data_IF_654374827145
#
_entry.id   IF_654374827145
#
_cell.length_a   1.000
_cell.length_b   1.000
_cell.length_c   1.000
_cell.angle_alpha   90.00
_cell.angle_beta   90.00
_cell.angle_gamma   90.00
#
_symmetry.space_group_name_H-M   'P 1'
#
loop_
_entity.id
_entity.type
_entity.pdbx_description
1 polymer ?
#
# COMPACT_ATOMS: atom_id res chain seq x y z
N UNK A 1 42.45 -20.27 3.07
CA UNK A 1 41.37 -21.03 2.32
C UNK A 1 40.15 -21.53 2.91
N UNK A 2 39.17 -21.18 2.66
CA UNK A 2 37.85 -20.76 3.67
C UNK A 2 36.88 -20.66 2.22
N UNK A 3 36.15 -22.33 2.41
CA UNK A 3 35.22 -22.71 1.15
C UNK A 3 33.86 -22.18 1.82
N UNK A 4 33.34 -21.13 0.56
CA UNK A 4 32.18 -20.32 0.65
C UNK A 4 31.25 -21.54 0.12
N UNK A 5 30.45 -21.75 1.09
CA UNK A 5 28.79 -22.33 0.85
C UNK A 5 28.27 -21.79 -0.93
N UNK A 6 27.79 -22.43 -1.39
CA UNK A 6 26.91 -21.77 -2.51
C UNK A 6 25.42 -21.40 -2.52
N UNK A 7 25.18 -20.27 -2.61
CA UNK A 7 24.42 -19.67 -3.42
C UNK A 7 23.35 -20.25 -4.26
N UNK A 8 22.87 -20.71 -4.16
CA UNK A 8 21.54 -21.34 -4.58
C UNK A 8 20.38 -19.96 -5.01
N UNK A 9 20.96 -19.41 -5.77
CA UNK A 9 19.85 -18.29 -6.32
C UNK A 9 18.88 -18.75 -7.62
N UNK A 10 17.74 -19.00 -7.08
CA UNK A 10 16.63 -19.54 -8.28
C UNK A 10 16.89 -18.56 -9.24
N UNK A 11 16.99 -19.11 -10.38
CA UNK A 11 16.73 -18.10 -11.70
C UNK A 11 15.72 -18.31 -11.91
N UNK A 12 14.89 -17.86 -12.34
CA UNK A 12 13.41 -17.58 -13.44
C UNK A 12 13.89 -17.71 -14.40
N UNK A 13 13.23 -18.79 -15.30
CA UNK A 13 13.17 -19.11 -16.86
C UNK A 13 12.04 -17.97 -17.00
N UNK A 14 12.31 -17.84 -18.55
CA UNK A 14 11.70 -16.45 -19.18
C UNK A 14 10.42 -17.35 -20.32
N UNK A 15 8.91 -16.90 -20.08
CA UNK A 15 8.09 -17.04 -20.35
C UNK A 15 8.49 -17.23 -22.24
N UNK A 16 8.09 -18.15 -22.89
CA UNK A 16 7.68 -18.12 -24.44
C UNK A 16 6.55 -18.28 -24.64
N UNK A 17 6.01 -17.33 -25.47
CA UNK A 17 4.95 -16.73 -26.14
C UNK A 17 4.36 -17.23 -26.68
N UNK A 18 3.24 -17.36 -26.88
CA UNK A 18 2.32 -17.72 -28.19
C UNK A 18 0.77 -17.39 -28.08
N UNK A 19 0.52 -16.14 -28.48
CA UNK A 19 -0.39 -15.73 -29.99
C UNK A 19 -1.91 -15.58 -29.00
N UNK A 20 -2.51 -14.51 -29.11
CA UNK A 20 -3.39 -13.75 -29.62
C UNK A 20 -4.73 -15.10 -29.40
N UNK A 21 -5.77 -14.72 -29.50
CA UNK A 21 -7.40 -15.20 -29.58
C UNK A 21 -7.97 -14.64 -28.81
N UNK A 22 -9.31 -13.73 -29.52
CA UNK A 22 -9.85 -13.27 -28.92
C UNK A 22 -10.91 -13.78 -27.56
N UNK A 23 -11.34 -12.92 -27.34
CA UNK A 23 -12.49 -13.52 -25.60
C UNK A 23 -13.97 -13.15 -26.07
N UNK A 24 -14.63 -13.91 -26.18
CA UNK A 24 -15.99 -14.56 -26.72
C UNK A 24 -17.09 -14.83 -25.45
N UNK A 25 -17.96 -13.96 -25.35
CA UNK A 25 -18.66 -14.55 -23.81
C UNK A 25 -19.63 -15.71 -24.34
N UNK A 26 -20.09 -16.56 -23.95
CA UNK A 26 -20.98 -17.67 -24.15
C UNK A 26 -21.13 -18.54 -23.59
N UNK A 27 -22.53 -18.11 -23.38
CA UNK A 27 -23.68 -19.12 -22.48
C UNK A 27 -23.77 -20.48 -23.22
N UNK A 28 -24.05 -22.17 -22.47
CA UNK A 28 -25.14 -22.95 -23.35
C UNK A 28 -24.45 -24.21 -21.97
N UNK A 29 -25.59 -24.41 -21.56
CA UNK A 29 -26.30 -26.01 -21.79
C UNK A 29 -25.35 -26.69 -22.23
N UNK A 30 -25.91 -27.98 -21.92
CA UNK A 30 -26.31 -29.58 -22.18
C UNK A 30 -26.78 -30.11 -21.04
N UNK A 31 -27.84 -31.39 -20.91
CA UNK A 31 -28.72 -31.89 -21.37
C UNK A 31 -29.54 -32.51 -20.41
N UNK A 32 -30.83 -32.00 -20.52
CA UNK A 32 -32.09 -33.02 -19.65
C UNK A 32 -32.50 -34.17 -20.82
N UNK A 33 -32.79 -35.17 -20.48
CA UNK A 33 -33.53 -36.62 -20.64
C UNK A 33 -33.49 -37.67 -19.75
N UNK A 34 -35.07 -37.70 -19.17
CA UNK A 34 -36.53 -38.83 -19.39
C UNK A 34 -36.37 -39.98 -19.40
N UNK A 35 -37.12 -40.68 -18.63
CA UNK A 35 -38.59 -40.55 -18.74
C UNK A 35 -39.23 -41.64 -17.26
N UNK A 36 -40.42 -40.77 -16.72
CA UNK A 36 -41.42 -41.72 -16.27
C UNK A 36 -41.77 -42.80 -15.73
N UNK A 37 -42.53 -42.68 -14.68
CA UNK A 37 -43.98 -43.41 -14.56
C UNK A 37 -43.80 -44.84 -13.93
N UNK A 38 -44.73 -44.84 -12.62
CA UNK A 38 -46.09 -45.76 -12.68
C UNK A 38 -45.20 -46.95 -11.81
N UNK A 39 -46.33 -47.58 -10.67
CA UNK A 39 -46.36 -49.43 -10.40
C UNK A 39 -46.38 -49.09 -8.65
N UNK A 40 -47.89 -48.83 -8.38
CA UNK A 40 -48.22 -48.81 -7.34
C UNK A 40 -48.24 -50.69 -6.79
N UNK A 41 -47.80 -51.11 -5.25
CA UNK A 41 -48.97 -52.22 -5.40
C UNK A 41 -47.94 -52.34 -3.39
N UNK A 42 -49.70 -52.51 -2.58
CA UNK A 42 -50.02 -52.76 -1.38
C UNK A 42 -49.63 -54.15 -1.55
N UNK A 43 -49.18 -54.57 -0.19
CA UNK A 43 -49.55 -56.03 0.65
C UNK A 43 -49.88 -55.76 2.39
N UNK A 44 -50.98 -55.88 2.53
CA UNK A 44 -51.19 -55.70 3.70
C UNK A 44 -51.18 -57.75 4.27
N UNK A 45 -51.07 -58.06 5.38
CA UNK A 45 -51.36 -59.11 6.30
C UNK A 45 -51.34 -58.94 7.86
N UNK A 46 -52.18 -58.68 8.01
CA UNK A 46 -52.63 -58.99 9.66
C UNK A 46 -52.36 -60.34 10.49
N UNK A 47 -52.44 -60.56 11.65
CA UNK A 47 -52.98 -60.83 12.20
C UNK A 47 -52.28 -61.88 14.02
N UNK A 48 -52.83 -61.22 14.83
CA UNK A 48 -53.24 -61.51 16.37
C UNK A 48 -52.37 -61.60 17.67
N UNK A 49 -53.69 -61.22 18.48
CA UNK A 49 -53.05 -61.08 20.00
C UNK A 49 -52.16 -62.12 20.71
N UNK A 50 -51.54 -62.38 21.61
CA UNK A 50 -52.65 -61.92 23.08
C UNK A 50 -51.33 -61.68 24.60
N UNK A 51 -51.80 -60.87 25.13
CA UNK A 51 -51.21 -61.02 26.40
C UNK A 51 -49.46 -61.15 27.09
N UNK A 52 -49.62 -60.31 28.04
CA UNK A 52 -49.42 -59.63 29.07
C UNK A 52 -47.99 -60.72 29.99
N UNK A 53 -47.05 -59.74 30.60
CA UNK A 53 -46.33 -60.16 31.48
C UNK A 53 -44.99 -59.33 31.90
N UNK A 54 -44.73 -58.26 33.38
CA UNK A 54 -44.18 -57.96 33.59
C UNK A 54 -43.02 -59.07 34.45
N UNK A 55 -41.93 -58.98 34.32
CA UNK A 55 -40.95 -58.96 34.92
C UNK A 55 -39.10 -58.57 34.53
N UNK A 56 -38.25 -58.20 35.23
CA UNK A 56 -37.05 -58.01 35.44
C UNK A 56 -36.37 -58.01 34.30
N UNK A 57 -35.37 -56.51 34.53
CA UNK A 57 -33.84 -56.35 34.96
C UNK A 57 -32.67 -57.29 33.81
N UNK A 58 -32.62 -56.61 32.86
CA UNK A 58 -30.95 -56.89 32.47
C UNK A 58 -30.34 -55.60 31.90
N UNK A 59 -28.84 -55.33 32.11
CA UNK A 59 -28.54 -53.95 32.39
C UNK A 59 -28.43 -53.33 30.50
N UNK A 60 -29.00 -52.17 30.93
CA UNK A 60 -29.40 -50.99 29.55
C UNK A 60 -27.44 -50.58 29.44
N UNK A 61 -26.94 -50.94 28.18
CA UNK A 61 -25.73 -50.59 27.67
C UNK A 61 -26.85 -48.75 27.15
N UNK A 62 -26.10 -48.07 27.01
CA UNK A 62 -26.30 -46.89 26.56
C UNK A 62 -26.46 -47.18 24.73
N UNK A 63 -27.11 -47.07 24.65
CA UNK A 63 -27.10 -47.40 22.30
C UNK A 63 -27.55 -46.22 22.61
N UNK A 64 -26.10 -45.07 21.89
CA UNK A 64 -26.35 -43.84 21.47
C UNK A 64 -27.15 -43.63 20.40
N UNK A 65 -28.34 -42.95 20.20
CA UNK A 65 -28.96 -43.33 18.65
C UNK A 65 -28.59 -42.29 18.35
N UNK A 66 -27.23 -42.98 17.17
CA UNK A 66 -26.75 -42.23 16.07
C UNK A 66 -28.16 -41.53 15.09
N UNK A 67 -28.23 -40.13 15.08
CA UNK A 67 -29.28 -39.81 13.43
C UNK A 67 -28.91 -40.22 12.59
N UNK A 68 -29.58 -41.16 11.73
CA UNK A 68 -29.13 -41.36 10.16
C UNK A 68 -28.35 -40.09 9.25
N UNK A 69 -28.96 -38.81 9.89
CA UNK A 69 -28.24 -37.40 9.30
C UNK A 69 -26.43 -37.03 10.02
N UNK A 70 -26.54 -37.90 10.89
CA UNK A 70 -24.87 -38.17 11.45
C UNK A 70 -24.19 -38.69 10.91
N UNK A 71 -24.09 -39.91 10.65
CA UNK A 71 -23.70 -41.00 9.98
C UNK A 71 -23.36 -40.65 8.77
N UNK A 72 -24.76 -40.20 7.89
CA UNK A 72 -23.92 -39.62 6.47
C UNK A 72 -23.78 -38.51 6.36
N UNK A 73 -23.36 -37.71 7.16
CA UNK A 73 -22.68 -36.20 7.54
C UNK A 73 -21.12 -37.27 7.85
N UNK A 74 -20.70 -37.84 8.76
CA UNK A 74 -19.21 -38.47 9.47
C UNK A 74 -18.81 -38.94 7.71
N UNK A 75 -19.70 -40.11 7.37
CA UNK A 75 -19.48 -40.43 5.94
C UNK A 75 -18.81 -39.76 5.12
N UNK A 76 -19.30 -38.86 5.15
CA UNK A 76 -19.04 -38.00 4.07
C UNK A 76 -18.04 -36.44 4.26
N UNK A 77 -17.90 -36.39 5.42
CA UNK A 77 -16.60 -35.81 6.33
C UNK A 77 -15.35 -36.57 5.62
N UNK A 78 -15.54 -37.79 6.44
CA UNK A 78 -14.28 -39.12 6.22
C UNK A 78 -13.50 -38.72 4.75
N UNK A 79 -14.89 -39.61 3.50
CA UNK A 79 -14.24 -39.02 2.52
C UNK A 79 -14.07 -37.97 1.75
N UNK A 80 -14.10 -36.44 1.92
CA UNK A 80 -14.02 -35.32 1.89
C UNK A 80 -12.47 -35.31 1.95
N UNK A 81 -12.63 -35.95 3.30
CA UNK A 81 -11.17 -35.27 4.23
C UNK A 81 -10.08 -36.43 3.52
N UNK A 82 -10.12 -37.31 3.30
CA UNK A 82 -9.57 -38.54 2.38
C UNK A 82 -8.70 -38.47 1.00
N UNK A 83 -9.85 -37.31 0.26
CA UNK A 83 -10.19 -36.86 -0.75
C UNK A 83 -8.93 -35.47 -1.26
N UNK A 84 -9.43 -34.64 0.11
CA UNK A 84 -9.11 -33.14 -0.27
C UNK A 84 -7.52 -32.68 0.83
N UNK A 85 -7.21 -33.89 1.80
CA UNK A 85 -6.16 -33.92 3.10
C UNK A 85 -7.07 -33.12 4.40
N UNK A 86 -8.11 -32.44 3.91
CA UNK A 86 -8.63 -30.97 4.93
C UNK A 86 -10.44 -31.73 5.53
N UNK A 87 -10.64 -30.62 5.88
CA UNK A 87 -11.93 -30.54 6.56
C UNK A 87 -12.67 -29.51 5.97
N UNK A 88 -11.95 -28.17 5.16
CA UNK A 88 -12.08 -27.26 4.82
C UNK A 88 -13.60 -27.19 3.29
N UNK A 89 -14.17 -27.90 3.72
CA UNK A 89 -15.84 -28.12 3.11
C UNK A 89 -16.24 -26.78 2.44
N UNK A 90 -15.99 -26.22 1.11
CA UNK A 90 -17.04 -24.83 0.69
C UNK A 90 -18.58 -25.21 1.23
N UNK A 91 -19.08 -23.58 1.14
CA UNK A 91 -20.60 -23.89 1.48
C UNK A 91 -21.39 -24.39 -0.02
N UNK A 92 -21.12 -23.97 -1.24
CA UNK A 92 -21.57 -24.71 -2.34
C UNK A 92 -21.04 -26.41 -2.36
N UNK A 93 -20.62 -26.74 -1.69
CA UNK A 93 -20.18 -28.61 -2.46
C UNK A 93 -21.54 -28.95 -2.16
N UNK A 94 -21.63 -30.01 -3.36
CA UNK A 94 -22.59 -30.90 -3.54
C UNK A 94 -22.09 -32.39 -3.82
N UNK A 95 -21.90 -33.58 -3.07
CA UNK A 95 -21.35 -34.68 -3.55
C UNK A 95 -21.62 -34.92 -4.83
N UNK A 96 -21.32 -35.05 -5.68
CA UNK A 96 -21.30 -35.59 -6.89
C UNK A 96 -21.70 -37.42 -7.20
N UNK A 97 -22.87 -37.06 -7.34
CA UNK A 97 -23.60 -38.47 -7.49
C UNK A 97 -22.80 -39.58 -8.51
N UNK A 98 -22.65 -40.89 -8.58
CA UNK A 98 -21.93 -41.75 -9.35
C UNK A 98 -20.36 -41.70 -8.98
N UNK A 99 -20.13 -40.83 -8.39
CA UNK A 99 -18.42 -40.81 -8.21
C UNK A 99 -18.26 -42.35 -6.92
N UNK A 100 -17.51 -43.28 -7.27
CA UNK A 100 -17.29 -44.25 -6.20
C UNK A 100 -15.86 -43.68 -5.14
N UNK A 101 -15.43 -42.64 -5.14
CA UNK A 101 -14.67 -42.38 -4.02
C UNK A 101 -15.80 -41.51 -2.80
N UNK A 102 -17.15 -41.45 -2.94
CA UNK A 102 -18.00 -40.86 -2.42
C UNK A 102 -19.07 -42.33 -1.64
N UNK A 103 -19.29 -42.39 -0.49
CA UNK A 103 -20.60 -43.05 -0.40
C UNK A 103 -21.68 -42.98 -0.95
N UNK A 104 -22.17 -44.13 -0.96
CA UNK A 104 -23.52 -43.87 -2.09
C UNK A 104 -24.87 -43.17 -1.18
N UNK A 105 -24.27 -43.43 -0.19
CA UNK A 105 -25.25 -42.80 1.11
C UNK A 105 -25.25 -41.10 1.03
N UNK A 106 -24.46 -40.57 0.35
CA UNK A 106 -24.12 -39.29 0.69
C UNK A 106 -23.72 -38.40 -0.84
N UNK A 107 -24.12 -39.65 -2.13
CA UNK A 107 -24.43 -38.86 -3.40
C UNK A 107 -25.18 -37.99 -3.10
N UNK A 108 -25.10 -36.96 -4.14
CA UNK A 108 -26.27 -35.33 -4.04
C UNK A 108 -26.22 -34.55 -3.07
N UNK A 109 -25.72 -35.06 -1.82
CA UNK A 109 -25.95 -34.45 -0.13
C UNK A 109 -25.03 -33.15 -0.75
N UNK A 110 -25.67 -32.22 -0.09
CA UNK A 110 -24.83 -30.75 -0.12
C UNK A 110 -24.32 -30.67 0.99
N UNK A 111 -23.23 -31.17 1.06
CA UNK A 111 -22.45 -31.16 2.53
C UNK A 111 -21.87 -29.82 2.76
N UNK A 112 -21.48 -28.80 1.48
CA UNK A 112 -20.94 -28.00 2.28
C UNK A 112 -21.93 -26.85 3.13
N UNK A 113 -23.45 -27.00 2.79
CA UNK A 113 -24.10 -27.07 3.77
C UNK A 113 -24.81 -27.12 4.76
N UNK A 114 -24.49 -28.67 5.13
CA UNK A 114 -24.34 -29.64 6.16
C UNK A 114 -23.29 -29.11 7.26
N UNK A 115 -21.97 -28.94 6.53
CA UNK A 115 -21.02 -28.62 7.09
C UNK A 115 -20.95 -27.44 7.97
N UNK A 116 -21.33 -26.10 7.15
CA UNK A 116 -21.66 -24.56 7.45
C UNK A 116 -23.01 -25.18 8.66
N UNK A 117 -23.57 -25.49 8.61
CA UNK A 117 -25.04 -25.67 9.82
C UNK A 117 -24.11 -26.34 11.10
N UNK A 118 -23.12 -27.20 11.09
CA UNK A 118 -22.72 -27.89 12.23
C UNK A 118 -21.62 -26.98 12.49
N UNK A 119 -21.19 -26.07 11.84
CA UNK A 119 -20.04 -24.98 12.27
C UNK A 119 -20.89 -23.62 13.25
N UNK A 120 -22.78 -23.92 12.66
CA UNK A 120 -22.78 -22.47 13.45
C UNK A 120 -23.59 -23.19 14.57
N UNK A 121 -23.64 -24.05 14.70
CA UNK A 121 -24.46 -25.25 15.66
C UNK A 121 -23.79 -25.00 17.15
N UNK A 122 -22.33 -25.71 16.91
CA UNK A 122 -21.28 -25.56 18.20
C UNK A 122 -21.07 -24.66 18.74
N UNK A 123 -21.06 -23.56 18.49
CA UNK A 123 -21.15 -22.38 19.54
C UNK A 123 -22.15 -21.99 20.34
N UNK A 124 -23.42 -22.83 20.72
CA UNK A 124 -24.29 -22.68 21.33
C UNK A 124 -24.79 -24.24 22.07
N UNK A 125 -24.26 -25.50 21.85
CA UNK A 125 -24.85 -26.51 22.37
C UNK A 125 -23.61 -27.40 23.04
N UNK A 126 -23.01 -27.81 24.22
CA UNK A 126 -22.06 -28.52 24.41
C UNK A 126 -22.75 -30.03 24.01
N UNK A 127 -22.43 -30.79 23.06
CA UNK A 127 -23.05 -32.14 23.13
C UNK A 127 -21.84 -32.86 23.29
N UNK A 128 -21.95 -33.74 23.80
CA UNK A 128 -21.07 -35.21 24.95
C UNK A 128 -21.67 -36.11 23.61
N UNK A 129 -21.40 -35.93 22.23
CA UNK A 129 -21.82 -36.94 21.39
C UNK A 129 -20.69 -37.85 21.15
N UNK A 130 -20.90 -38.78 20.57
CA UNK A 130 -19.94 -39.62 19.09
C UNK A 130 -19.59 -38.50 18.41
N UNK A 131 -20.90 -37.93 17.80
CA UNK A 131 -19.76 -37.05 16.16
C UNK A 131 -19.15 -36.27 16.72
N UNK A 132 -19.35 -35.44 18.00
CA UNK A 132 -18.01 -34.72 18.79
C UNK A 132 -16.54 -35.56 18.85
N UNK A 133 -16.49 -36.70 18.78
CA UNK A 133 -15.67 -37.08 19.49
C UNK A 133 -15.06 -37.79 17.44
N UNK A 134 -15.65 -37.94 17.14
CA UNK A 134 -15.29 -38.11 15.46
C UNK A 134 -14.93 -36.86 14.71
N UNK A 135 -15.34 -36.22 15.03
CA UNK A 135 -14.82 -34.55 14.19
C UNK A 135 -13.87 -34.40 15.18
N UNK A 136 -13.48 -34.24 16.25
CA UNK A 136 -12.26 -34.17 16.65
C UNK A 136 -11.31 -35.30 16.06
N UNK A 137 -11.34 -36.35 16.55
CA UNK A 137 -10.24 -37.48 15.87
C UNK A 137 -10.13 -37.04 13.66
N UNK A 138 -11.00 -36.53 13.41
CA UNK A 138 -11.12 -35.46 11.94
C UNK A 138 -10.36 -34.22 12.16
N UNK A 139 -9.69 -34.31 13.04
CA UNK A 139 -9.27 -32.45 13.18
C UNK A 139 -10.33 -31.70 12.43
N UNK A 140 -11.59 -31.75 12.80
CA UNK A 140 -12.44 -30.59 11.75
C UNK A 140 -12.78 -29.61 12.17
N UNK A 141 -12.57 -28.79 10.95
CA UNK A 141 -12.43 -27.02 10.85
C UNK A 141 -13.72 -26.56 11.53
N UNK A 142 -14.10 -26.48 12.94
CA UNK A 142 -15.23 -25.51 13.48
C UNK A 142 -14.65 -23.65 13.10
N UNK A 143 -14.23 -23.67 13.03
CA UNK A 143 -12.87 -22.49 12.68
C UNK A 143 -12.58 -22.46 12.02
N UNK A 144 -13.15 -21.52 10.61
CA UNK A 144 -12.63 -22.09 9.29
C UNK A 144 -10.65 -21.10 9.09
N UNK A 145 -10.90 -19.94 10.07
CA UNK A 145 -9.66 -19.01 10.10
C UNK A 145 -8.57 -19.63 10.92
N UNK A 146 -9.60 -20.19 12.02
CA UNK A 146 -8.09 -20.68 13.49
C UNK A 146 -7.76 -21.94 12.55
N UNK A 147 -8.27 -22.81 11.96
CA UNK A 147 -7.97 -24.35 11.33
C UNK A 147 -7.17 -23.72 10.23
N UNK A 148 -6.74 -22.88 9.19
CA UNK A 148 -5.96 -22.47 8.24
C UNK A 148 -4.73 -21.73 8.63
N UNK A 149 -4.45 -21.09 9.94
CA UNK A 149 -3.73 -20.09 10.97
C UNK A 149 -2.82 -21.19 11.22
N UNK A 150 -3.30 -22.44 12.34
CA UNK A 150 -2.91 -23.46 12.33
C UNK A 150 -2.33 -24.45 11.74
N UNK A 151 -3.00 -25.29 10.77
CA UNK A 151 -2.35 -25.90 9.83
C UNK A 151 -2.30 -25.99 8.60
N UNK A 152 -2.53 -24.36 8.27
CA UNK A 152 -1.82 -24.15 7.10
C UNK A 152 -0.75 -23.10 6.84
N UNK A 153 -0.84 -22.05 7.41
CA UNK A 153 -0.28 -20.44 7.45
C UNK A 153 0.84 -21.05 8.12
N UNK A 154 1.01 -20.92 9.75
CA UNK A 154 1.47 -20.58 10.67
C UNK A 154 2.74 -21.56 10.21
N UNK A 155 2.21 -23.28 9.79
CA UNK A 155 3.88 -24.65 9.95
C UNK A 155 4.29 -24.15 8.62
N UNK A 156 3.61 -23.54 7.07
CA UNK A 156 4.35 -23.10 5.99
C UNK A 156 5.48 -21.53 6.61
N UNK A 157 4.56 -21.04 7.04
CA UNK A 157 5.92 -19.64 7.63
C UNK A 157 6.69 -20.14 8.44
N UNK A 158 6.81 -21.11 9.88
CA UNK A 158 8.00 -21.35 10.48
C UNK A 158 8.99 -22.20 9.08
N UNK A 159 8.17 -23.04 8.23
CA UNK A 159 9.22 -23.31 7.61
C UNK A 159 9.64 -22.77 6.54
N UNK A 160 9.50 -21.85 6.22
CA UNK A 160 10.20 -20.27 5.59
C UNK A 160 10.86 -20.15 6.14
N UNK A 161 10.87 -19.63 7.16
CA UNK A 161 11.37 -18.81 8.29
C UNK A 161 12.74 -19.47 8.88
N UNK A 162 12.82 -21.01 8.64
CA UNK A 162 14.30 -21.89 8.89
C UNK A 162 14.49 -21.79 7.93
N UNK A 163 14.10 -21.84 6.68
CA UNK A 163 15.19 -22.19 5.28
C UNK A 163 15.63 -20.79 4.83
N UNK A 164 14.91 -19.29 5.01
CA UNK A 164 15.30 -17.99 4.82
C UNK A 164 16.11 -17.26 5.57
N UNK A 165 15.95 -17.59 6.85
CA UNK A 165 15.87 -16.97 8.39
C UNK A 165 15.61 -15.16 8.43
N UNK A 166 14.38 -15.21 7.67
CA UNK A 166 13.65 -14.15 7.76
C UNK A 166 11.56 -14.66 7.15
N UNK A 167 11.21 -13.45 7.30
CA UNK A 167 9.70 -13.51 6.57
C UNK A 167 9.45 -12.74 5.50
N UNK A 168 10.19 -12.47 5.31
CA UNK A 168 9.52 -11.67 3.60
C UNK A 168 9.11 -12.43 2.93
N UNK A 169 8.19 -13.28 2.68
CA UNK A 169 7.81 -13.91 1.71
C UNK A 169 7.47 -13.05 0.37
N UNK A 170 8.00 -13.49 -0.83
CA UNK A 170 7.52 -12.97 -1.71
C UNK A 170 5.96 -13.05 -2.22
N UNK A 171 5.19 -12.00 -2.72
CA UNK A 171 3.81 -11.41 -3.01
C UNK A 171 3.13 -13.20 -4.09
N UNK A 172 4.49 -13.53 -4.97
CA UNK A 172 3.96 -14.51 -5.76
C UNK A 172 4.02 -15.97 -5.25
N UNK A 173 4.68 -15.90 -4.24
CA UNK A 173 5.31 -17.13 -3.34
C UNK A 173 4.12 -18.19 -3.32
N UNK A 174 4.11 -19.43 -3.78
CA UNK A 174 3.21 -20.51 -3.20
C UNK A 174 3.97 -21.35 -3.23
N UNK A 175 3.40 -22.19 -2.17
CA UNK A 175 3.96 -23.40 -1.53
C UNK A 175 4.21 -24.57 -2.67
N UNK A 176 5.51 -25.04 -2.87
CA UNK A 176 5.59 -26.11 -4.04
C UNK A 176 4.50 -27.43 -3.63
N UNK A 177 3.83 -28.02 -4.24
CA UNK A 177 3.73 -29.47 -4.13
C UNK A 177 4.44 -30.05 -4.41
N UNK A 178 4.75 -31.58 -3.72
CA UNK A 178 5.54 -33.01 -3.52
C UNK A 178 7.17 -32.48 -2.91
N UNK A 179 6.52 -31.35 -2.34
CA UNK A 179 8.02 -31.33 -1.49
C UNK A 179 7.67 -32.03 0.00
N UNK A 180 8.03 -32.66 0.40
CA UNK A 180 8.10 -33.32 1.83
C UNK A 180 8.47 -32.65 2.90
N UNK A 181 9.57 -30.95 2.42
CA UNK A 181 9.96 -30.11 3.21
C UNK A 181 9.05 -29.54 3.67
N UNK A 182 7.69 -28.85 2.86
CA UNK A 182 6.66 -28.50 3.61
C UNK A 182 5.34 -28.96 3.86
N UNK A 183 4.65 -28.71 4.91
CA UNK A 183 3.67 -29.18 5.41
C UNK A 183 2.70 -29.85 4.34
N UNK A 184 1.78 -30.32 3.96
CA UNK A 184 1.25 -30.98 3.69
C UNK A 184 0.14 -29.89 3.22
N UNK A 185 -0.56 -29.90 4.29
CA UNK A 185 -1.64 -29.15 3.99
C UNK A 185 -1.52 -27.61 3.61
N UNK A 186 -0.32 -27.08 3.80
CA UNK A 186 0.36 -25.83 3.16
C UNK A 186 0.61 -25.89 1.21
N UNK A 187 0.79 -26.66 0.80
CA UNK A 187 0.77 -27.22 -0.68
C UNK A 187 0.03 -26.54 -1.44
N UNK A 188 0.49 -25.78 -2.20
CA UNK A 188 -0.34 -25.08 -3.32
C UNK A 188 -1.12 -23.89 -2.44
N UNK A 189 -0.77 -23.19 -1.43
CA UNK A 189 -0.85 -22.38 -0.75
C UNK A 189 -0.20 -20.91 -1.26
N UNK A 190 -1.03 -19.98 -1.17
CA UNK A 190 -0.02 -18.06 -1.55
C UNK A 190 0.22 -17.62 -0.38
N UNK A 191 1.18 -18.57 0.45
CA UNK A 191 1.69 -17.57 1.68
C UNK A 191 2.13 -16.52 1.00
N UNK A 192 2.52 -16.37 0.16
CA UNK A 192 3.45 -14.51 -0.11
C UNK A 192 1.80 -13.79 0.08
N UNK A 193 0.73 -14.03 -0.75
CA UNK A 193 -0.22 -13.45 -0.82
C UNK A 193 -1.05 -13.09 0.69
N UNK A 194 -1.00 -14.58 1.30
CA UNK A 194 -1.88 -14.40 3.12
C UNK A 194 -0.88 -13.71 3.48
N UNK A 195 0.41 -13.50 3.57
CA UNK A 195 1.60 -13.03 4.44
C UNK A 195 0.98 -11.50 4.65
N UNK A 196 1.29 -11.70 2.99
CA UNK A 196 1.20 -9.70 2.86
C UNK A 196 0.18 -9.06 3.23
N UNK A 197 -1.56 -9.55 3.19
CA UNK A 197 -2.52 -9.25 3.59
C UNK A 197 -2.66 -9.32 5.50
N UNK A 198 -2.07 -10.51 5.92
CA UNK A 198 -1.72 -10.20 7.35
C UNK A 198 -1.30 -8.89 8.01
N UNK A 199 0.20 -8.34 7.02
CA UNK A 199 0.72 -7.55 7.25
C UNK A 199 -0.26 -5.96 6.94
N UNK A 200 -0.62 -6.11 5.83
CA UNK A 200 -1.74 -5.01 5.15
C UNK A 200 -2.55 -4.42 5.44
N UNK A 201 -3.84 -5.75 5.68
CA UNK A 201 -4.99 -5.37 5.67
C UNK A 201 -5.72 -6.38 6.62
N UNK A 202 -4.50 -6.10 8.15
CA UNK A 202 -5.58 -7.32 9.32
C UNK A 202 -6.47 -8.26 9.07
N UNK A 203 -5.75 -9.28 8.15
CA UNK A 203 -6.55 -10.00 8.20
C UNK A 203 -5.65 -11.58 8.93
N UNK A 204 -6.81 -12.13 9.30
CA UNK A 204 -5.95 -13.26 10.74
C UNK A 204 -5.88 -12.36 11.63
N UNK A 205 -6.66 -10.83 12.16
CA UNK A 205 -6.35 -10.32 13.00
C UNK A 205 -6.55 -10.68 14.84
N UNK A 206 -7.58 -11.47 14.64
CA UNK A 206 -7.46 -12.71 16.32
C UNK A 206 -6.49 -13.21 16.57
N UNK A 207 -6.44 -14.01 15.37
CA UNK A 207 -4.87 -15.47 15.02
C UNK A 207 -4.07 -14.56 15.78
N UNK A 208 -3.43 -13.29 14.76
CA UNK A 208 -2.18 -12.89 14.65
C UNK A 208 -2.05 -12.33 16.26
N UNK A 209 -3.09 -11.60 16.65
CA UNK A 209 -2.86 -11.13 18.08
C UNK A 209 -3.29 -12.29 19.03
N UNK A 210 -3.08 -13.57 19.15
CA UNK A 210 -2.86 -14.83 19.86
C UNK A 210 -1.78 -14.89 19.65
N UNK A 211 -1.20 -15.27 18.35
CA UNK A 211 0.41 -15.88 18.00
C UNK A 211 1.21 -14.58 18.33
N UNK A 212 1.20 -13.42 18.79
CA UNK A 212 1.97 -12.37 18.30
C UNK A 212 3.39 -12.58 18.58
N UNK A 213 3.70 -13.52 19.97
CA UNK A 213 5.19 -13.14 20.75
C UNK A 213 5.85 -14.64 19.57
N UNK A 214 5.48 -15.08 19.07
CA UNK A 214 5.71 -16.15 18.34
C UNK A 214 6.33 -15.63 16.67
N UNK A 215 5.08 -14.78 16.69
CA UNK A 215 5.68 -14.05 15.04
C UNK A 215 6.55 -13.10 15.84
N UNK A 216 6.99 -12.39 16.76
CA UNK A 216 8.10 -11.69 16.58
C UNK A 216 9.22 -12.17 17.15
N UNK A 217 8.89 -13.77 17.41
CA UNK A 217 10.79 -14.69 17.38
C UNK A 217 10.92 -14.61 15.91
N UNK A 218 9.95 -15.01 14.86
CA UNK A 218 10.47 -15.45 13.62
C UNK A 218 10.40 -14.16 12.74
N UNK A 219 10.45 -12.82 13.56
CA UNK A 219 10.92 -11.95 12.77
C UNK A 219 9.84 -11.31 11.65
N UNK A 220 8.66 -11.57 11.92
CA UNK A 220 7.54 -11.35 11.21
C UNK A 220 7.44 -9.84 11.50
N UNK A 221 7.83 -9.09 10.83
CA UNK A 221 7.62 -7.73 10.67
C UNK A 221 6.61 -7.69 10.51
N UNK A 222 5.72 -6.61 11.43
CA UNK A 222 4.12 -6.16 10.85
C UNK A 222 4.60 -4.39 10.37
N UNK A 223 5.72 -4.26 10.46
CA UNK A 223 5.91 -2.95 9.57
C UNK A 223 5.97 -3.35 8.14
N UNK A 224 5.28 -2.79 7.74
CA UNK A 224 5.18 -2.63 5.63
C UNK A 224 6.77 -2.92 5.40
N UNK A 225 6.98 -3.31 4.28
CA UNK A 225 8.05 -3.02 3.29
C UNK A 225 8.53 -1.60 3.59
N UNK A 226 7.57 -0.98 3.14
CA UNK A 226 7.52 0.47 3.10
C UNK A 226 7.97 1.39 4.59
N UNK A 227 7.72 0.65 5.36
CA UNK A 227 8.09 1.26 7.50
C UNK A 227 9.85 0.57 7.51
N UNK A 228 10.25 -0.61 6.86
CA UNK A 228 11.28 -0.42 7.02
C UNK A 228 12.44 -0.06 5.86
N UNK A 229 11.70 0.27 4.53
CA UNK A 229 12.69 1.13 3.40
C UNK A 229 12.56 2.53 4.00
N UNK A 230 11.87 3.01 4.81
CA UNK A 230 11.72 4.52 5.07
C UNK A 230 12.97 4.61 6.52
N UNK A 231 12.69 3.78 7.27
CA UNK A 231 13.61 4.44 8.83
C UNK A 231 14.86 3.44 8.30
N UNK A 232 15.13 2.68 8.01
CA UNK A 232 16.57 1.91 7.43
C UNK A 232 17.43 2.67 6.10
N UNK A 233 16.52 3.13 5.42
CA UNK A 233 17.25 3.56 3.99
C UNK A 233 16.81 5.06 3.74
N UNK A 234 15.57 5.75 3.98
CA UNK A 234 15.00 7.25 3.09
C UNK A 234 15.51 7.94 4.60
N UNK A 235 14.87 7.47 5.69
CA UNK A 235 15.24 8.86 6.64
C UNK A 235 16.70 9.05 7.00
N UNK A 236 17.70 8.10 7.36
CA UNK A 236 19.09 8.32 7.38
C UNK A 236 19.85 8.77 5.79
N UNK A 237 19.35 8.08 5.02
CA UNK A 237 19.73 9.01 3.99
C UNK A 237 19.76 10.41 4.01
N UNK A 238 18.23 11.13 4.22
CA UNK A 238 17.90 12.51 3.83
C UNK A 238 19.01 13.04 5.04
N UNK A 239 19.09 12.55 6.33
CA UNK A 239 19.91 12.98 7.19
C UNK A 239 21.07 13.41 6.96
N UNK A 240 22.25 12.81 6.12
CA UNK A 240 23.38 12.31 5.59
C UNK A 240 23.40 13.40 4.44
N UNK A 241 22.19 13.68 3.61
CA UNK A 241 22.62 14.45 2.71
C UNK A 241 21.91 15.94 3.19
N UNK A 242 21.32 16.15 4.45
CA UNK A 242 21.58 17.54 4.60
C UNK A 242 22.88 17.77 5.41
N UNK A 243 23.88 16.55 6.12
CA UNK A 243 24.84 17.33 6.45
C UNK A 243 25.72 17.10 5.74
N UNK A 244 25.84 16.43 4.56
CA UNK A 244 26.96 16.76 3.22
C UNK A 244 26.26 18.15 2.19
N UNK A 245 25.23 18.11 2.17
CA UNK A 245 24.53 19.45 1.16
C UNK A 245 24.15 20.99 1.86
N UNK A 246 24.28 20.74 3.18
CA UNK A 246 23.86 21.48 4.33
C UNK A 246 22.41 22.76 4.10
N UNK A 247 22.01 21.22 2.61
CA UNK A 247 20.55 21.91 2.77
C UNK A 247 19.67 20.26 2.05
N UNK A 248 18.04 20.13 2.31
CA UNK A 248 17.21 19.21 2.03
C UNK A 248 16.56 18.96 0.82
N UNK A 249 17.44 20.09 -0.27
CA UNK A 249 16.91 19.93 -1.52
C UNK A 249 17.29 18.78 -2.49
N UNK A 250 16.91 17.68 -2.61
CA UNK A 250 17.26 16.87 -2.66
C UNK A 250 16.88 16.81 -4.57
N UNK A 251 17.71 16.87 -5.48
CA UNK A 251 17.29 16.61 -6.80
C UNK A 251 16.81 15.70 -7.41
N UNK A 252 15.76 15.49 -8.00
CA UNK A 252 15.23 14.74 -8.98
C UNK A 252 16.18 13.53 -9.30
N UNK A 253 17.76 13.52 -10.32
CA UNK A 253 18.42 12.65 -10.07
C UNK A 253 18.88 11.52 -9.28
N UNK A 254 18.82 12.53 -8.24
CA UNK A 254 20.08 12.41 -7.17
C UNK A 254 20.08 10.93 -6.90
N UNK A 255 20.51 9.99 -6.97
CA UNK A 255 21.23 9.03 -6.15
C UNK A 255 22.17 8.50 -5.16
N UNK A 256 21.68 7.66 -4.23
CA UNK A 256 22.64 7.69 -3.46
C UNK A 256 23.82 6.97 -3.40
N UNK A 257 25.34 7.48 -3.48
CA UNK A 257 26.55 7.32 -3.64
C UNK A 257 26.85 5.56 -2.82
N UNK A 258 27.70 5.14 -3.34
CA UNK A 258 28.46 3.83 -2.45
C UNK A 258 29.50 3.80 -1.80
N UNK A 259 29.55 5.00 -0.56
CA UNK A 259 30.66 5.37 0.06
C UNK A 259 29.98 6.11 1.52
N UNK A 260 31.02 5.71 2.04
CA UNK A 260 30.88 6.59 3.60
C UNK A 260 30.55 8.18 3.00
N UNK A 261 29.90 9.34 3.72
CA UNK A 261 29.06 8.97 5.01
C UNK A 261 27.89 8.25 4.98
N UNK A 262 27.21 8.14 3.48
CA UNK A 262 25.90 7.26 3.03
C UNK A 262 25.62 6.04 4.05
N UNK A 263 24.25 5.68 4.24
CA UNK A 263 24.04 4.24 4.89
C UNK A 263 24.13 3.62 4.10
N UNK A 264 24.98 1.70 4.17
CA UNK A 264 25.06 1.20 3.29
C UNK A 264 23.92 0.05 2.29
N UNK A 265 22.78 0.65 3.22
CA UNK A 265 21.08 -0.10 2.94
C UNK A 265 20.72 0.93 1.90
N UNK A 266 21.25 1.99 2.41
CA UNK A 266 20.69 3.21 1.23
C UNK A 266 21.39 3.11 0.10
N UNK A 267 22.72 2.50 -0.06
CA UNK A 267 23.31 2.91 -1.40
C UNK A 267 22.67 2.00 -2.67
N UNK A 268 22.50 3.22 -3.63
CA UNK A 268 22.48 2.95 -4.67
C UNK A 268 20.53 3.76 -5.19
N UNK A 269 20.24 3.55 -3.90
CA UNK A 269 19.29 4.56 -3.49
C UNK A 269 18.50 5.38 -4.32
N UNK A 270 17.66 5.98 -5.22
CA UNK A 270 16.46 6.72 -6.44
C UNK A 270 16.33 7.32 -5.55
N UNK A 271 16.98 7.89 -4.03
CA UNK A 271 16.50 9.10 -3.40
C UNK A 271 15.15 10.42 -3.58
N UNK A 272 16.26 10.86 -5.07
CA UNK A 272 15.25 12.26 -5.67
C UNK A 272 14.59 11.72 -6.33
N UNK A 273 13.88 10.40 -6.93
CA UNK A 273 12.53 10.21 -6.97
C UNK A 273 11.76 9.89 -5.97
N UNK A 274 12.10 9.14 -5.09
CA UNK A 274 11.29 9.03 -3.88
C UNK A 274 10.89 10.46 -3.24
N UNK A 275 11.69 11.43 -3.15
CA UNK A 275 11.24 12.56 -2.41
C UNK A 275 10.23 13.58 -3.19
N UNK A 276 10.30 13.35 -4.54
CA UNK A 276 9.50 14.15 -5.45
C UNK A 276 8.26 13.50 -5.21
N UNK A 277 8.45 12.35 -5.22
CA UNK A 277 6.77 11.59 -5.07
C UNK A 277 6.32 11.97 -3.42
N UNK A 278 7.17 12.09 -2.66
CA UNK A 278 6.65 12.19 -0.95
C UNK A 278 6.28 13.84 -1.52
N UNK A 279 6.42 15.28 -1.80
CA UNK A 279 6.40 16.45 -2.04
C UNK A 279 4.91 16.65 -2.88
N UNK A 280 4.91 15.91 -3.82
CA UNK A 280 3.54 15.42 -4.77
C UNK A 280 2.65 14.58 -3.67
N UNK A 281 2.70 14.22 -2.25
CA UNK A 281 1.57 13.58 -1.85
C UNK A 281 1.21 12.20 -2.32
N UNK A 282 2.20 11.65 -2.87
CA UNK A 282 2.16 10.45 -3.96
C UNK A 282 2.24 9.38 -3.67
N UNK A 283 3.45 8.68 -2.37
CA UNK A 283 4.07 7.92 -1.78
C UNK A 283 4.37 8.35 -0.12
N UNK A 284 4.67 7.35 0.19
CA UNK A 284 5.29 7.24 1.78
C UNK A 284 4.18 8.47 2.73
N UNK A 285 3.34 8.49 1.92
CA UNK A 285 2.06 10.07 3.10
C UNK A 285 2.24 9.76 4.43
N UNK A 286 1.40 8.59 4.96
CA UNK A 286 1.33 8.18 6.00
C UNK A 286 2.38 8.42 7.10
N UNK A 287 3.75 7.87 6.54
CA UNK A 287 5.49 7.37 6.91
C UNK A 287 5.57 9.29 7.43
N UNK A 288 5.52 9.88 6.05
CA UNK A 288 5.68 11.20 6.01
C UNK A 288 5.29 11.89 7.22
N UNK A 289 3.94 12.00 7.61
CA UNK A 289 3.02 12.78 7.78
C UNK A 289 3.39 12.18 9.41
N UNK A 290 3.39 10.66 9.81
CA UNK A 290 4.04 10.26 11.47
C UNK A 290 5.25 10.85 11.65
N UNK A 291 6.54 11.37 10.67
CA UNK A 291 7.42 11.77 10.94
C UNK A 291 7.81 12.96 10.42
N UNK A 292 7.07 13.80 10.33
CA UNK A 292 7.09 15.43 10.05
C UNK A 292 7.95 16.40 11.06
N UNK A 293 7.82 16.00 12.11
CA UNK A 293 8.30 16.68 12.73
C UNK A 293 10.02 16.51 12.54
N UNK A 294 10.59 15.33 12.74
CA UNK A 294 11.81 15.14 12.31
C UNK A 294 12.05 15.45 10.79
N UNK A 295 11.44 15.51 10.21
CA UNK A 295 11.22 16.34 8.61
C UNK A 295 11.56 17.58 8.65
N UNK A 296 10.71 17.90 9.65
CA UNK A 296 10.96 19.45 9.68
C UNK A 296 12.36 19.96 10.45
N UNK A 297 12.85 19.00 11.44
CA UNK A 297 14.02 18.94 12.12
C UNK A 297 15.30 19.16 11.29
N UNK A 298 15.09 17.72 9.91
CA UNK A 298 16.17 17.98 9.16
C UNK A 298 16.01 19.23 8.15
N UNK A 299 14.85 20.15 8.24
CA UNK A 299 15.15 20.82 7.45
C UNK A 299 14.48 20.20 5.70
N UNK A 300 13.44 19.86 5.75
CA UNK A 300 13.27 18.85 4.41
C UNK A 300 12.07 19.91 3.52
N UNK A 301 12.60 20.00 2.74
CA UNK A 301 11.80 21.11 2.05
C UNK A 301 10.72 20.31 1.05
N UNK A 302 9.33 20.58 1.88
CA UNK A 302 7.86 20.40 1.22
C UNK A 302 7.88 21.08 0.13
N UNK A 303 8.00 22.52 0.17
CA UNK A 303 8.39 23.27 -1.00
C UNK A 303 9.62 23.71 -1.91
N UNK A 304 9.37 22.61 -3.06
CA UNK A 304 10.86 22.65 -3.54
C UNK A 304 11.40 24.33 -3.76
N UNK A 305 10.34 25.42 -3.95
CA UNK A 305 10.86 26.64 -4.77
C UNK A 305 10.56 27.11 -4.01
N UNK A 306 10.04 27.41 -3.02
CA UNK A 306 9.88 27.99 -1.19
C UNK A 306 11.51 27.88 -0.57
N UNK A 307 11.46 26.08 -0.82
CA UNK A 307 12.89 26.24 0.14
C UNK A 307 14.37 26.60 -0.36
N UNK A 308 14.26 26.70 -1.58
CA UNK A 308 15.50 27.32 -2.93
C UNK A 308 15.12 28.83 -2.09
N UNK A 309 14.15 29.67 -2.17
CA UNK A 309 13.88 31.06 -2.43
C UNK A 309 14.17 31.36 -1.00
N UNK A 310 14.25 30.14 0.13
CA UNK A 310 14.31 30.67 1.44
C UNK A 310 15.86 30.34 2.74
N UNK A 311 16.30 29.34 1.80
CA UNK A 311 17.36 28.54 2.40
C UNK A 311 18.81 28.77 1.30
N UNK A 312 18.40 29.26 0.18
CA UNK A 312 19.33 29.66 -0.74
C UNK A 312 19.88 31.41 -1.76
N UNK A 313 18.44 31.33 -2.25
CA UNK A 313 18.15 32.35 -2.70
C UNK A 313 18.27 34.21 -1.89
N UNK A 314 18.07 33.58 -1.17
CA UNK A 314 17.69 35.22 -0.32
C UNK A 314 19.00 35.31 0.26
N UNK A 315 19.10 34.15 0.98
CA UNK A 315 21.07 34.46 1.77
C UNK A 315 22.03 34.82 0.65
N UNK A 316 21.96 34.46 0.15
CA UNK A 316 22.92 34.54 -1.08
C UNK A 316 23.04 36.14 -1.79
N UNK A 317 21.42 36.39 -2.30
CA UNK A 317 21.27 37.80 -2.43
C UNK A 317 21.74 38.88 -1.43
N UNK A 318 21.38 38.53 0.00
CA UNK A 318 21.75 39.44 1.12
C UNK A 318 23.35 39.87 1.08
N UNK A 319 24.49 38.37 1.31
CA UNK A 319 25.68 38.19 0.65
C UNK A 319 25.87 39.28 -0.05
N UNK A 320 25.50 39.07 -0.97
CA UNK A 320 25.64 39.79 -2.43
C UNK A 320 25.71 41.30 -2.41
N UNK A 321 24.38 41.55 -1.83
CA UNK A 321 24.09 43.28 -1.82
C UNK A 321 25.05 44.13 -0.70
N UNK A 322 25.25 42.97 0.82
CA UNK A 322 26.37 43.43 1.81
C UNK A 322 27.77 43.64 0.80
N UNK A 323 28.25 42.34 0.51
CA UNK A 323 29.75 42.68 -0.72
C UNK A 323 29.63 43.87 -1.91
N UNK A 324 28.81 43.67 -2.70
CA UNK A 324 29.07 44.79 -3.94
C UNK A 324 28.01 45.81 -3.89
N UNK A 325 27.28 46.00 -3.22
CA UNK A 325 26.20 47.19 -2.32
C UNK A 325 25.17 47.51 -3.43
N UNK A 326 25.05 46.33 -3.72
CA UNK A 326 24.74 46.90 -5.06
C UNK A 326 23.27 45.18 -5.66
N UNK A 327 21.65 45.08 -6.16
CA UNK A 327 21.40 43.88 -6.29
C UNK A 327 21.41 43.87 -7.49
N UNK A 328 22.57 44.05 -8.53
CA UNK A 328 22.66 44.00 -10.13
C UNK A 328 23.39 43.00 -10.03
N UNK A 329 23.07 42.04 -10.76
CA UNK A 329 24.53 40.97 -11.25
C UNK A 329 24.50 40.73 -12.45
N UNK A 330 25.32 40.14 -12.86
CA UNK A 330 25.54 39.48 -14.51
C UNK A 330 25.21 37.91 -14.16
N UNK A 331 24.43 37.55 -15.33
CA UNK A 331 23.47 36.72 -15.67
C UNK A 331 24.60 35.06 -15.30
N UNK A 332 25.75 35.22 -15.34
CA UNK A 332 26.85 34.52 -15.40
C UNK A 332 27.93 34.68 -13.57
N UNK A 333 26.62 35.26 -12.56
CA UNK A 333 27.55 35.44 -11.30
C UNK A 333 27.01 33.55 -11.04
N UNK A 334 28.50 33.12 -10.23
CA UNK A 334 28.05 32.00 -9.16
C UNK A 334 28.30 32.11 -7.54
N UNK A 335 27.71 31.72 -6.88
CA UNK A 335 28.21 31.90 -5.15
C UNK A 335 29.55 31.55 -5.31
N UNK A 336 30.50 32.17 -4.78
CA UNK A 336 31.62 31.36 -4.52
C UNK A 336 31.34 30.50 -3.44
N UNK A 337 32.14 29.56 -3.27
CA UNK A 337 32.54 28.35 -2.42
C UNK A 337 33.29 28.60 -1.18
N UNK A 338 32.86 29.58 -0.46
CA UNK A 338 34.24 30.39 0.40
C UNK A 338 32.69 31.80 1.49
N UNK A 339 33.80 32.13 2.66
CA UNK A 339 32.93 32.73 3.65
C UNK A 339 32.75 34.49 2.63
N UNK A 340 32.13 35.40 2.77
CA UNK A 340 31.01 35.50 3.44
C UNK A 340 29.68 34.28 3.08
N UNK A 341 29.82 33.67 2.14
CA UNK A 341 28.74 32.87 1.35
C UNK A 341 28.14 31.68 2.20
N UNK A 342 26.37 32.03 2.31
CA UNK A 342 25.81 30.73 2.85
C UNK A 342 26.28 29.66 2.41
N UNK A 343 26.75 28.66 2.86
CA UNK A 343 27.38 27.03 2.60
C UNK A 343 26.16 26.27 1.70
N UNK A 344 24.65 26.58 2.11
CA UNK A 344 23.85 26.38 1.23
C UNK A 344 23.90 26.69 -0.43
N UNK A 345 24.03 27.88 -0.33
CA UNK A 345 24.11 28.60 -1.92
C UNK A 345 25.45 28.28 -2.66
N UNK A 346 26.68 27.98 -2.68
CA UNK A 346 27.85 27.50 -2.63
C UNK A 346 28.14 26.80 -3.59
N UNK A 347 28.43 27.29 -4.64
CA UNK A 347 28.37 26.99 -6.57
C UNK A 347 26.51 27.33 -6.98
N UNK A 348 25.71 27.88 -6.70
CA UNK A 348 24.41 28.56 -7.27
C UNK A 348 24.74 29.21 -8.27
N UNK A 349 24.55 28.88 -9.63
CA UNK A 349 24.03 30.24 -10.27
C UNK A 349 23.25 31.21 -9.73
N UNK A 350 23.22 31.88 -9.04
CA UNK A 350 22.25 33.05 -8.65
C UNK A 350 22.51 33.78 -9.48
N UNK A 351 22.78 34.24 -10.53
CA UNK A 351 22.95 35.33 -11.72
C UNK A 351 21.76 35.16 -12.73
N UNK A 352 21.88 33.53 -12.97
CA UNK A 352 20.77 32.88 -13.79
C UNK A 352 19.63 32.63 -13.32
N UNK A 353 19.27 32.45 -11.62
CA UNK A 353 18.07 32.69 -10.96
C UNK A 353 17.56 34.01 -11.24
N UNK A 354 18.07 34.63 -10.53
CA UNK A 354 17.72 35.87 -10.72
C UNK A 354 17.08 36.92 -12.24
N UNK A 355 18.07 35.92 -13.62
CA UNK A 355 17.69 36.48 -15.01
C UNK A 355 16.36 35.68 -15.15
N UNK A 356 16.23 34.46 -14.51
CA UNK A 356 14.64 34.17 -14.66
C UNK A 356 14.07 34.73 -14.41
N UNK A 357 13.91 35.07 -12.67
CA UNK A 357 12.83 35.95 -12.15
C UNK A 357 12.27 37.11 -13.41
N UNK A 358 13.68 37.59 -14.12
CA UNK A 358 12.75 39.18 -14.29
C UNK A 358 12.34 38.45 -16.08
N UNK A 359 12.93 37.35 -16.60
CA UNK A 359 12.78 36.96 -17.58
C UNK A 359 11.79 35.76 -18.14
N UNK A 360 11.37 35.02 -17.22
CA UNK A 360 10.49 34.18 -17.29
C UNK A 360 9.67 34.02 -15.92
N UNK A 361 9.53 34.96 -15.15
CA UNK A 361 8.76 35.16 -13.66
C UNK A 361 9.16 33.84 -13.38
N UNK A 362 9.78 33.29 -12.95
CA UNK A 362 10.36 32.35 -11.46
C UNK A 362 10.46 32.51 -10.13
N UNK A 363 9.84 32.01 -9.59
CA UNK A 363 9.85 32.65 -8.03
C UNK A 363 8.63 33.98 -8.33
N UNK A 364 7.87 34.15 -8.77
CA UNK A 364 7.07 35.28 -8.58
C UNK A 364 6.26 35.46 -8.00
N UNK A 365 5.53 34.32 -7.06
CA UNK A 365 4.98 34.10 -5.76
C UNK A 365 5.77 34.06 -4.87
N UNK A 366 6.88 33.94 -4.73
CA UNK A 366 8.12 34.40 -3.51
C UNK A 366 8.31 35.62 -3.07
N UNK A 367 8.64 36.02 -4.18
CA UNK A 367 9.01 38.22 -4.55
C UNK A 367 8.19 39.06 -4.31
N UNK A 368 7.03 38.32 -5.01
CA UNK A 368 5.36 39.08 -4.29
C UNK A 368 4.89 38.80 -2.73
N UNK A 369 5.69 38.20 -2.01
CA UNK A 369 5.65 37.93 -0.95
C UNK A 369 6.40 38.65 0.37
N UNK A 370 7.63 38.51 -0.57
CA UNK A 370 8.78 38.81 0.24
C UNK A 370 9.15 40.63 -0.24
N UNK A 371 7.92 40.90 -0.88
CA UNK A 371 9.07 42.55 -1.36
C UNK A 371 9.31 43.46 -0.27
N UNK A 372 8.59 43.66 0.79
CA UNK A 372 9.70 44.62 2.12
C UNK A 372 10.67 44.18 1.91
N UNK A 373 11.27 42.73 2.75
CA UNK A 373 12.29 41.99 2.34
C UNK A 373 12.94 42.48 1.48
N UNK A 374 12.68 42.60 -0.25
CA UNK A 374 13.49 42.61 -1.11
C UNK A 374 13.53 44.37 -1.49
N UNK A 375 12.97 44.73 -0.87
CA UNK A 375 13.25 46.30 -1.42
C UNK A 375 14.09 47.19 -0.66
N UNK A 376 14.13 46.37 0.91
CA UNK A 376 15.66 46.73 1.46
C UNK A 376 16.99 46.74 0.69
N UNK A 377 16.71 45.06 0.21
CA UNK A 377 17.88 44.74 -0.90
C UNK A 377 18.24 45.78 -2.16
N UNK A 378 17.28 46.41 -2.44
CA UNK A 378 17.33 47.30 -3.68
C UNK A 378 17.08 46.27 -5.06
N UNK A 379 16.38 45.55 -4.73
CA UNK A 379 16.18 44.41 -5.38
C UNK A 379 15.05 44.79 -7.01
N UNK A 380 14.89 44.73 -8.07
CA UNK A 380 14.29 45.36 -9.01
C UNK A 380 12.87 44.20 -9.53
N UNK A 381 11.84 45.21 -9.37
CA UNK A 381 10.63 44.26 -9.18
C UNK A 381 9.88 44.19 -11.31
N UNK A 382 11.16 44.37 -11.97
CA UNK A 382 11.04 44.85 -13.33
C UNK A 382 10.40 43.19 -13.72
N UNK A 383 9.74 43.05 -14.97
CA UNK A 383 8.98 41.89 -15.48
C UNK A 383 9.35 42.03 -17.00
N UNK A 384 10.05 41.45 -17.61
CA UNK A 384 9.71 41.06 -19.14
C UNK A 384 8.65 41.32 -19.67
N UNK A 385 8.22 41.28 -21.05
CA UNK A 385 6.70 41.51 -21.50
C UNK A 385 6.33 39.55 -22.00
N UNK A 386 6.94 39.01 -21.91
CA UNK A 386 6.77 37.28 -21.72
C UNK A 386 6.22 37.08 -20.50
N UNK A 387 7.05 37.28 -19.26
CA UNK A 387 6.86 36.83 -17.42
C UNK A 387 5.64 37.64 -17.56
N UNK A 388 5.35 38.70 -17.94
CA UNK A 388 3.97 39.87 -17.74
C UNK A 388 2.95 38.95 -17.86
N UNK A 389 2.94 38.36 -19.64
CA UNK A 389 1.82 38.03 -20.44
C UNK A 389 1.45 36.79 -19.92
N UNK A 390 2.50 35.90 -19.53
CA UNK A 390 2.10 34.82 -19.33
C UNK A 390 1.76 34.59 -17.58
N UNK A 391 1.70 35.41 -16.76
CA UNK A 391 1.83 36.37 -15.33
C UNK A 391 0.68 36.63 -14.54
N UNK A 392 1.26 38.00 -15.22
CA UNK A 392 0.50 39.27 -14.58
C UNK A 392 -0.92 39.36 -15.45
N UNK A 393 -0.84 39.41 -16.53
CA UNK A 393 -1.48 39.62 -17.45
C UNK A 393 -3.37 38.81 -17.00
N UNK A 394 -3.16 37.36 -16.87
CA UNK A 394 -4.00 36.67 -16.53
C UNK A 394 -4.89 36.73 -14.69
N UNK A 395 -3.53 37.63 -13.87
CA UNK A 395 -4.20 38.13 -12.63
C UNK A 395 -5.14 39.82 -12.95
N UNK A 396 -4.39 40.82 -13.61
CA UNK A 396 -5.60 41.66 -14.02
C UNK A 396 -6.42 41.37 -14.92
N UNK A 397 -6.78 40.51 -15.44
CA UNK A 397 -8.48 40.35 -15.99
C UNK A 397 -8.99 39.68 -15.02
N UNK A 398 -8.75 38.81 -14.29
CA UNK A 398 -9.10 38.32 -12.55
C UNK A 398 -9.25 39.81 -11.97
N UNK A 399 -8.47 41.16 -11.46
CA UNK A 399 -8.86 41.88 -11.06
C UNK A 399 -9.61 42.82 -11.47
N UNK A 400 -9.86 43.01 -12.78
CA UNK A 400 -11.35 43.42 -13.66
C UNK A 400 -12.39 43.02 -13.11
N UNK A 401 -12.44 41.59 -13.27
CA UNK A 401 -13.87 40.69 -13.30
C UNK A 401 -14.15 41.08 -11.84
N UNK A 402 -13.27 41.23 -10.52
CA UNK A 402 -13.54 41.53 -9.01
C UNK A 402 -13.91 42.69 -9.22
N UNK A 403 -13.16 44.06 -9.90
CA UNK A 403 -13.17 45.52 -8.88
C UNK A 403 -13.46 46.33 -10.52
N UNK A 404 -13.89 45.49 -11.45
CA UNK A 404 -14.72 46.76 -12.45
C UNK A 404 -13.82 47.70 -13.50
N UNK A 405 -12.36 47.34 -13.30
CA UNK A 405 -11.07 48.31 -13.60
C UNK A 405 -9.38 46.79 -13.38
N UNK A 406 -8.67 47.47 -14.59
CA UNK A 406 -7.39 47.07 -14.57
C UNK A 406 -6.83 48.09 -13.64
N UNK A 407 -6.78 48.87 -13.27
CA UNK A 407 -6.33 50.33 -12.05
C UNK A 407 -5.79 49.57 -10.94
N UNK A 408 -4.87 48.59 -10.64
CA UNK A 408 -4.21 47.65 -9.59
C UNK A 408 -3.81 49.10 -8.82
N UNK A 409 -4.35 49.24 -7.11
CA UNK A 409 -3.84 49.85 -6.25
C UNK A 409 -2.55 49.60 -6.51
N UNK A 410 -1.61 50.19 -5.67
CA UNK A 410 0.29 50.08 -5.53
C UNK A 410 0.34 49.14 -4.55
N UNK A 411 -0.47 48.60 -2.88
CA UNK A 411 -0.49 48.51 -1.72
C UNK A 411 -1.66 46.96 -1.96
N UNK A 412 -2.03 46.51 -2.90
CA UNK A 412 -3.15 45.59 -3.64
C UNK A 412 -2.56 44.32 -3.22
N UNK A 413 -2.70 43.47 -2.76
CA UNK A 413 -2.30 42.17 -2.04
C UNK A 413 -3.55 41.51 -2.75
N UNK A 414 -3.14 40.33 -3.47
CA UNK A 414 -3.92 39.13 -3.78
C UNK A 414 -4.72 38.39 -2.88
N UNK A 415 -5.67 38.37 -2.86
CA UNK A 415 -6.54 37.88 -1.68
C UNK A 415 -6.86 36.65 -1.55
N UNK A 416 -6.86 36.06 -0.54
CA UNK A 416 -6.95 34.15 -0.23
C UNK A 416 -8.46 33.97 -0.51
N UNK A 417 -8.92 34.38 -1.71
CA UNK A 417 -10.17 33.49 -1.76
C UNK A 417 -9.92 33.73 -3.40
N UNK A 418 -11.39 32.67 -3.84
CA UNK A 418 -11.60 32.61 -5.09
C UNK A 418 -12.07 34.25 -5.37
N UNK A 419 -11.64 34.73 -6.98
CA UNK A 419 -11.54 33.71 -7.77
C UNK A 419 -9.77 33.50 -8.18
N UNK A 420 -9.43 34.09 -7.26
CA UNK A 420 -7.89 34.13 -7.21
C UNK A 420 -7.06 32.61 -7.17
N UNK A 421 -5.91 32.46 -7.92
CA UNK A 421 -5.23 31.40 -7.81
C UNK A 421 -4.84 30.96 -6.31
N UNK A 422 -4.74 29.49 -5.56
CA UNK A 422 -4.17 29.71 -4.54
C UNK A 422 -3.22 29.79 -4.16
N UNK A 423 -2.07 29.64 -5.12
CA UNK A 423 -0.56 29.79 -5.57
C UNK A 423 -0.20 31.21 -5.84
N UNK A 424 -1.58 32.06 -5.84
CA UNK A 424 -0.50 33.81 -6.06
C UNK A 424 -1.43 33.98 -4.67
N UNK A 425 -1.88 34.01 -3.55
CA UNK A 425 -2.60 34.30 -2.60
C UNK A 425 -1.59 35.26 -2.38
N UNK A 426 -1.90 36.36 -1.40
CA UNK A 426 -0.63 36.48 -0.49
C UNK A 426 0.49 37.69 -1.23
N UNK A 427 0.38 37.27 -2.83
CA UNK A 427 1.23 38.18 -4.07
C UNK A 427 0.73 39.56 -3.85
N UNK A 428 1.61 40.82 -3.37
CA UNK A 428 1.45 42.08 -3.70
C UNK A 428 1.56 42.61 -5.36
N UNK A 429 0.51 42.09 -6.25
CA UNK A 429 0.53 42.29 -7.18
C UNK A 429 0.68 44.30 -7.86
N UNK A 430 -0.09 44.98 -6.69
CA UNK A 430 0.25 46.11 -7.09
C UNK A 430 1.45 46.92 -7.63
N UNK A 431 2.22 46.36 -6.69
CA UNK A 431 4.38 46.80 -6.58
C UNK A 431 4.75 46.15 -8.23
N UNK A 432 4.26 44.84 -8.22
CA UNK A 432 5.06 44.65 -9.72
C UNK A 432 3.34 45.64 -11.19
N UNK A 433 2.87 46.26 -11.07
CA UNK A 433 2.35 46.72 -11.99
C UNK A 433 3.02 48.56 -11.76
N UNK A 434 3.10 48.47 -10.39
CA UNK A 434 3.87 49.97 -10.60
C UNK A 434 5.27 50.33 -10.94
N UNK A 435 5.64 49.04 -10.77
CA UNK A 435 7.35 48.70 -11.04
C UNK A 435 7.66 48.80 -13.05
N UNK A 436 6.08 48.43 -13.44
CA UNK A 436 6.25 47.89 -14.60
C UNK A 436 5.42 49.16 -15.73
N UNK A 437 5.54 50.34 -15.93
CA UNK A 437 4.77 51.60 -17.12
C UNK A 437 4.98 51.08 -17.85
N UNK A 438 6.07 50.39 -18.80
CA UNK A 438 5.89 50.03 -19.86
C UNK A 438 4.41 49.39 -20.37
N UNK A 439 4.00 49.03 -19.39
CA UNK A 439 2.92 47.61 -19.32
C UNK A 439 1.71 48.61 -19.58
N UNK A 440 1.40 50.00 -18.75
CA UNK A 440 0.45 50.76 -18.65
C UNK A 440 -0.10 51.57 -19.82
N UNK A 441 1.50 51.68 -20.94
CA UNK A 441 1.42 52.07 -22.16
C UNK A 441 0.56 51.54 -23.09
N UNK A 442 0.52 50.29 -23.29
CA UNK A 442 -0.41 49.68 -23.88
C UNK A 442 -2.37 49.88 -23.49
N UNK A 443 -2.13 50.01 -22.21
CA UNK A 443 -3.77 50.28 -21.95
C UNK A 443 -4.77 51.63 -22.43
N UNK A 444 -3.68 52.31 -23.03
CA UNK A 444 -4.31 53.32 -23.49
C UNK A 444 -4.12 53.96 -24.81
N UNK A 445 -4.12 52.84 -25.52
CA UNK A 445 -4.32 52.49 -27.56
C UNK A 445 -5.07 51.57 -27.79
N UNK A 446 -6.27 51.64 -26.80
CA UNK A 446 -7.29 50.57 -27.45
C UNK A 446 -8.86 51.88 -27.75
#
# INVERSE_FOLDING_TARGET
MLFRAPRLAWRLKPPVALLSGEVANGNSLLSARCLSSAGSEEWDTEALRTEGGKTANQPAELGWRTTPWEEKMLAALRAYKEINGDTLVPRPFVIPSGDARWPRVAWGYALGRGVNTLRLKVGRQTFFSRMDTELQEMNFAHNVLQFQWDEIIMPALRHFYAVNGHTDVPWTFVVPDGDDAWPRLSWNWSLGFTVRHVRTKNAYARQVKESKEELKEMKLCFETIAEREWNEKILPALKVFRQVYYHCLVGRPFKVPHAAPWPEEAWGLRLGPIVNRIRAGKNYVELAARDKDILNEIGFAWDHDLSIWNERIIPALQTYVAEFKTCRMSREFVVPSCEPWPKSAWNMALGKQVYHMKYLGSYFSCIGRDIDRLKVLGFSFELRRQAWENIVDPLLDIHESCYGDKAVPHDFVIPSQAPWPKKRWGVHLGVFVANNTWAREGFRNE
#
